data_IF_214681009881
#
_entry.id   IF_214681009881
#
_cell.length_a   1.000
_cell.length_b   1.000
_cell.length_c   1.000
_cell.angle_alpha   90.00
_cell.angle_beta   90.00
_cell.angle_gamma   90.00
#
_symmetry.space_group_name_H-M   'P 1'
#
loop_
_entity.id
_entity.type
_entity.pdbx_description
1 polymer ?
#
# COMPACT_ATOMS: atom_id res chain seq x y z
N UNK A 1 -16.53 25.28 -2.08
CA UNK A 1 -15.19 25.15 -2.22
C UNK A 1 -15.70 23.71 -3.12
N UNK A 2 -15.17 23.46 -4.17
CA UNK A 2 -15.14 22.20 -4.80
C UNK A 2 -14.36 21.01 -4.00
N UNK A 3 -14.40 19.96 -4.30
CA UNK A 3 -13.33 18.78 -4.00
C UNK A 3 -11.83 19.20 -3.97
N UNK A 4 -12.09 19.46 -5.66
CA UNK A 4 -10.92 19.69 -6.00
C UNK A 4 -9.84 20.21 -5.70
N UNK A 5 -10.81 22.02 -5.56
CA UNK A 5 -10.20 22.95 -5.02
C UNK A 5 -9.85 22.80 -3.62
N UNK A 6 -10.46 21.84 -2.60
CA UNK A 6 -9.80 21.44 -1.54
C UNK A 6 -8.72 21.06 -1.50
N UNK A 7 -8.31 19.91 -2.33
CA UNK A 7 -7.44 18.55 -2.55
C UNK A 7 -5.98 19.61 -3.09
N UNK A 8 -5.93 20.79 -4.02
CA UNK A 8 -5.14 21.32 -4.18
C UNK A 8 -4.32 22.31 -3.28
N UNK A 9 -5.28 22.71 -2.21
CA UNK A 9 -4.72 23.49 -1.75
C UNK A 9 -4.21 22.50 -0.83
N UNK A 10 -4.34 21.16 -0.17
CA UNK A 10 -3.98 20.32 0.92
C UNK A 10 -2.39 20.07 0.29
N UNK A 11 -2.30 19.87 -1.65
CA UNK A 11 -1.10 19.49 -1.97
C UNK A 11 0.25 20.81 -1.69
N UNK A 12 -0.14 21.92 -1.93
CA UNK A 12 0.18 22.82 -1.85
C UNK A 12 1.48 22.62 -0.95
N UNK A 13 0.89 22.56 0.66
CA UNK A 13 2.06 22.41 1.50
C UNK A 13 3.34 20.84 1.22
N UNK A 14 3.05 19.88 0.34
CA UNK A 14 4.46 19.18 -0.20
C UNK A 14 5.33 19.61 -1.29
N UNK A 15 6.24 18.89 -1.15
CA UNK A 15 7.28 18.69 -2.29
C UNK A 15 7.23 18.23 -2.99
N UNK A 16 6.24 18.41 -4.18
CA UNK A 16 5.93 17.87 -5.35
C UNK A 16 6.61 16.93 -6.38
N UNK A 17 7.08 15.52 -6.59
CA UNK A 17 7.88 14.58 -7.19
C UNK A 17 7.28 14.88 -8.80
N UNK A 18 6.12 14.29 -8.85
CA UNK A 18 5.06 13.91 -10.32
C UNK A 18 3.63 14.29 -9.97
N UNK A 19 3.19 15.29 -11.18
CA UNK A 19 1.99 15.83 -10.89
C UNK A 19 1.07 14.70 -11.15
N UNK A 20 0.75 13.89 -12.02
CA UNK A 20 -0.07 13.29 -12.12
C UNK A 20 0.71 11.72 -12.60
N UNK A 21 0.57 10.51 -12.27
CA UNK A 21 -0.39 10.64 -11.22
C UNK A 21 0.11 11.18 -9.48
N UNK A 22 -0.66 11.91 -8.81
CA UNK A 22 0.41 13.26 -7.72
C UNK A 22 1.45 12.09 -7.06
N UNK A 23 2.58 12.55 -6.88
CA UNK A 23 3.38 11.91 -5.88
C UNK A 23 4.29 12.88 -5.26
N UNK A 24 4.23 13.06 -3.63
CA UNK A 24 5.16 14.33 -3.28
C UNK A 24 5.43 14.17 -1.98
N UNK A 25 6.33 14.69 -1.70
CA UNK A 25 7.64 14.20 -0.42
C UNK A 25 6.68 15.17 0.71
N UNK A 26 7.13 14.89 1.77
CA UNK A 26 6.82 15.58 3.58
C UNK A 26 7.49 16.86 2.95
N UNK A 27 7.59 17.76 3.45
CA UNK A 27 8.61 18.77 3.96
C UNK A 27 9.45 18.30 5.04
N UNK A 28 11.19 19.19 4.64
CA UNK A 28 11.39 18.46 5.91
C UNK A 28 11.05 18.71 7.51
N UNK A 29 10.06 19.76 7.81
CA UNK A 29 9.62 20.19 8.93
C UNK A 29 8.55 19.24 9.74
N UNK A 30 7.55 18.55 8.58
CA UNK A 30 7.14 17.63 8.88
C UNK A 30 7.68 16.42 9.80
N UNK A 31 9.00 16.09 9.82
CA UNK A 31 9.76 14.73 9.86
C UNK A 31 9.86 15.26 11.94
N UNK A 32 9.58 16.87 12.15
CA UNK A 32 10.18 17.25 13.19
C UNK A 32 9.12 16.92 14.85
N UNK A 33 8.10 16.55 14.05
CA UNK A 33 7.02 15.62 15.48
C UNK A 33 6.73 13.94 15.06
N UNK A 34 5.93 13.87 16.69
CA UNK A 34 6.43 12.39 16.13
C UNK A 34 5.20 11.98 15.22
N UNK A 35 4.22 12.82 15.17
CA UNK A 35 3.12 12.48 14.46
C UNK A 35 2.83 13.42 12.58
N UNK A 36 3.37 12.86 11.89
CA UNK A 36 3.33 13.72 11.01
C UNK A 36 2.10 14.03 10.59
N UNK A 37 1.53 15.50 10.65
CA UNK A 37 0.05 15.82 9.97
C UNK A 37 -0.09 15.88 9.09
N UNK A 38 -1.40 15.12 8.69
CA UNK A 38 -2.23 14.68 7.37
C UNK A 38 -1.76 15.41 6.32
N UNK A 39 -1.75 16.46 6.45
CA UNK A 39 -1.69 16.91 4.91
C UNK A 39 -0.09 17.47 4.56
N UNK A 40 0.75 16.96 5.68
CA UNK A 40 2.08 16.74 5.38
C UNK A 40 2.65 15.61 5.06
N UNK A 41 1.93 14.36 5.25
CA UNK A 41 2.03 13.26 5.18
C UNK A 41 2.63 12.86 3.60
N UNK A 42 3.69 12.10 3.06
CA UNK A 42 4.01 12.04 1.43
C UNK A 42 2.88 11.44 0.93
N UNK A 43 3.32 11.63 -0.41
CA UNK A 43 1.89 10.91 -1.15
C UNK A 43 2.45 9.98 -2.60
N UNK A 44 2.14 8.78 -2.26
CA UNK A 44 2.86 7.94 -3.55
C UNK A 44 1.58 7.04 -4.15
N UNK A 45 1.66 7.16 -5.62
CA UNK A 45 0.30 6.40 -5.89
C UNK A 45 0.80 6.26 -7.52
N UNK A 46 0.64 5.10 -8.18
CA UNK A 46 0.89 4.52 -9.54
C UNK A 46 0.01 4.69 -10.28
N UNK A 47 -1.21 5.18 -9.72
CA UNK A 47 -1.83 5.39 -10.88
C UNK A 47 -3.01 6.62 -10.18
N UNK A 48 -3.78 7.39 -11.10
CA UNK A 48 -5.04 8.64 -10.32
C UNK A 48 -5.34 8.05 -9.66
N UNK A 49 -6.07 8.84 -8.58
CA UNK A 49 -7.11 8.72 -7.50
C UNK A 49 -8.73 8.01 -8.21
N UNK A 50 -8.34 6.88 -7.55
CA UNK A 50 -10.17 6.27 -8.33
C UNK A 50 -11.76 6.55 -7.85
N UNK A 51 -12.40 6.02 -8.52
CA UNK A 51 -13.74 6.46 -7.92
C UNK A 51 -13.60 5.61 -7.13
N UNK A 52 -14.43 5.22 -6.01
CA UNK A 52 -14.46 3.74 -5.19
C UNK A 52 -16.07 4.00 -4.16
N UNK A 53 -16.69 2.86 -5.25
CA UNK A 53 -17.77 2.53 -4.48
C UNK A 53 -18.53 2.34 -2.56
N UNK A 54 -17.29 2.11 -2.22
CA UNK A 54 -17.42 1.95 -0.68
C UNK A 54 -17.74 0.79 -0.26
N UNK A 55 -17.29 -0.34 -1.36
CA UNK A 55 -17.55 -1.86 -0.79
C UNK A 55 -16.45 -2.52 -1.33
N UNK A 56 -15.97 -3.03 0.20
CA UNK A 56 -14.83 -4.35 0.31
C UNK A 56 -15.25 -5.92 0.08
N UNK A 57 -14.87 -6.36 -1.50
CA UNK A 57 -15.24 -7.67 -1.58
C UNK A 57 -13.94 -8.69 -0.87
N UNK A 58 -14.49 -9.49 -0.12
CA UNK A 58 -14.23 -10.69 0.73
C UNK A 58 -14.00 -12.05 0.08
N UNK A 59 -12.97 -12.42 -0.67
CA UNK A 59 -13.59 -13.88 -1.33
C UNK A 59 -12.14 -14.86 -1.81
N UNK A 60 -12.46 -15.55 -3.02
CA UNK A 60 -11.15 -16.96 -3.13
C UNK A 60 -11.62 -18.08 -1.93
N UNK A 61 -10.78 -18.71 -1.59
CA UNK A 61 -10.49 -20.01 -1.11
C UNK A 61 -10.77 -19.87 0.36
N UNK A 62 -12.16 -18.98 0.74
CA UNK A 62 -12.89 -19.17 1.72
C UNK A 62 -14.10 -19.71 2.04
N UNK A 63 -14.35 -19.61 3.06
CA UNK A 63 -15.56 -20.53 3.43
C UNK A 63 -17.13 -19.56 3.44
N UNK A 64 -17.11 -18.72 3.52
CA UNK A 64 -17.89 -17.18 3.47
C UNK A 64 -17.87 -15.95 2.78
N UNK A 65 -17.02 -16.02 1.48
CA UNK A 65 -17.51 -14.76 0.54
C UNK A 65 -18.19 -14.02 1.29
N UNK A 66 -17.92 -12.70 1.54
CA UNK A 66 -19.10 -11.84 1.48
C UNK A 66 -18.38 -10.29 1.39
N UNK A 67 -19.33 -9.04 1.26
CA UNK A 67 -18.73 -7.77 0.87
C UNK A 67 -18.98 -7.01 2.24
N UNK A 68 -17.98 -6.45 2.62
CA UNK A 68 -17.85 -5.24 3.59
C UNK A 68 -18.18 -3.93 3.39
N UNK A 69 -19.18 -2.90 3.92
CA UNK A 69 -19.22 -1.57 3.71
C UNK A 69 -18.58 -0.40 4.49
N UNK A 70 -18.02 0.66 4.42
CA UNK A 70 -17.53 1.45 5.85
C UNK A 70 -18.18 1.28 7.10
N UNK A 71 -19.54 1.16 7.08
CA UNK A 71 -20.18 1.30 8.19
C UNK A 71 -20.22 -0.33 8.54
N UNK A 72 -20.04 -1.21 8.03
CA UNK A 72 -19.40 -2.83 8.57
C UNK A 72 -18.25 -3.04 8.96
N UNK A 73 -16.86 -1.86 8.74
CA UNK A 73 -16.17 -2.02 9.61
C UNK A 73 -15.82 -1.06 10.68
N UNK A 74 -16.60 0.10 10.73
CA UNK A 74 -16.92 1.07 11.80
C UNK A 74 -17.59 -0.01 12.87
N UNK A 75 -18.34 -0.74 12.92
CA UNK A 75 -19.13 -1.70 13.48
C UNK A 75 -18.21 -2.88 13.89
N UNK A 76 -17.11 -3.29 13.44
CA UNK A 76 -16.18 -4.26 14.04
C UNK A 76 -15.43 -3.52 15.53
N UNK A 77 -14.43 -4.00 16.19
CA UNK A 77 -13.76 -3.22 17.10
C UNK A 77 -12.69 -2.84 16.07
N UNK A 78 -12.51 -1.35 16.45
CA UNK A 78 -11.77 -0.48 16.18
C UNK A 78 -10.38 -0.39 16.94
N UNK A 79 -9.23 -0.17 16.37
CA UNK A 79 -8.65 -0.79 16.51
C UNK A 79 -7.16 0.49 16.04
N UNK A 80 -6.11 1.37 17.16
CA UNK A 80 -5.70 2.46 16.52
C UNK A 80 -4.24 2.33 16.96
N UNK A 81 -3.20 2.72 15.84
CA UNK A 81 -1.85 2.34 15.98
C UNK A 81 -1.34 3.49 15.13
N UNK A 82 0.19 3.55 15.63
CA UNK A 82 0.92 4.44 15.10
C UNK A 82 1.82 3.89 14.13
N UNK A 83 1.77 4.19 12.83
CA UNK A 83 2.34 3.55 12.20
C UNK A 83 3.75 4.26 11.52
N UNK A 84 4.73 4.07 10.84
CA UNK A 84 5.44 4.79 9.77
C UNK A 84 5.46 4.46 8.73
N UNK A 85 4.98 4.81 7.80
CA UNK A 85 5.08 4.16 6.04
C UNK A 85 6.21 5.26 5.34
N UNK A 86 7.04 4.30 4.55
CA UNK A 86 8.02 4.85 3.98
C UNK A 86 8.27 4.32 2.74
N UNK A 87 8.13 5.15 1.89
CA UNK A 87 8.74 4.31 0.25
C UNK A 87 9.69 3.49 0.06
N UNK A 88 9.51 2.62 -0.52
CA UNK A 88 10.77 1.81 -0.73
C UNK A 88 11.87 2.29 -1.58
N UNK A 89 11.19 3.15 -2.34
CA UNK A 89 12.44 3.85 -3.21
C UNK A 89 13.14 5.50 -2.27
N UNK A 90 12.52 5.88 -1.53
CA UNK A 90 13.40 6.95 -0.80
C UNK A 90 14.75 7.02 -0.44
N UNK A 91 15.19 7.91 -0.54
CA UNK A 91 16.82 8.01 -0.74
C UNK A 91 16.66 7.33 -2.08
N UNK A 92 16.49 7.33 -3.06
CA UNK A 92 17.04 6.66 -4.43
C UNK A 92 17.85 8.22 -5.20
N UNK A 93 17.39 9.36 -5.05
CA UNK A 93 18.49 10.76 -5.78
C UNK A 93 19.94 10.55 -5.21
N UNK A 94 19.88 10.09 -4.13
CA UNK A 94 21.89 9.89 -3.46
C UNK A 94 22.14 8.32 -4.55
N UNK A 95 21.02 7.30 -5.20
CA UNK A 95 22.32 6.24 -5.74
C UNK A 95 22.81 6.68 -6.92
N UNK A 96 23.84 6.07 -7.61
CA UNK A 96 24.83 6.00 -8.38
C UNK A 96 24.95 5.05 -9.03
N UNK A 97 24.76 4.44 -10.07
CA UNK A 97 23.96 5.01 -11.01
C UNK A 97 22.70 5.24 -10.59
N UNK A 98 21.93 6.55 -11.12
CA UNK A 98 20.54 6.55 -10.78
C UNK A 98 19.95 5.73 -11.37
N UNK A 99 18.88 4.75 -10.41
CA UNK A 99 18.29 3.60 -10.50
C UNK A 99 16.51 4.47 -11.07
N UNK A 100 15.98 3.50 -12.15
CA UNK A 100 14.54 4.05 -12.97
C UNK A 100 13.61 4.42 -11.35
N UNK A 101 12.34 4.90 -11.35
CA UNK A 101 11.30 5.14 -10.55
C UNK A 101 11.11 6.70 -10.40
N UNK A 102 10.33 6.86 -9.34
CA UNK A 102 10.00 8.37 -8.94
C UNK A 102 11.93 8.65 -7.81
N UNK A 103 12.12 9.84 -8.37
CA UNK A 103 13.43 10.25 -7.71
C UNK A 103 13.10 10.59 -6.82
N UNK A 104 13.15 9.94 -5.50
CA UNK A 104 12.11 10.70 -4.24
C UNK A 104 13.80 10.88 -3.96
N UNK A 105 13.82 11.77 -2.84
CA UNK A 105 14.75 12.51 -2.19
C UNK A 105 14.75 11.81 -0.34
N UNK A 106 14.61 12.26 0.41
CA UNK A 106 14.98 11.51 1.63
C UNK A 106 13.30 11.80 2.73
N UNK A 107 12.41 12.18 1.92
CA UNK A 107 11.30 12.75 2.76
C UNK A 107 10.51 11.85 2.10
N UNK A 108 10.17 10.84 1.33
CA UNK A 108 8.92 10.14 0.87
C UNK A 108 8.79 8.73 2.11
N UNK A 109 8.59 9.38 3.69
CA UNK A 109 8.42 8.59 5.17
C UNK A 109 7.90 10.08 5.99
N UNK A 110 6.50 9.08 6.07
CA UNK A 110 5.49 9.68 7.21
C UNK A 110 5.41 8.68 8.09
N UNK A 111 4.69 9.47 9.66
CA UNK A 111 4.18 8.83 10.71
C UNK A 111 2.75 9.07 11.14
N UNK A 112 1.82 8.35 11.24
CA UNK A 112 0.44 9.22 11.41
C UNK A 112 -0.21 7.73 12.03
N UNK A 113 -1.14 8.45 13.29
CA UNK A 113 -2.26 7.19 14.04
C UNK A 113 -3.17 7.19 13.26
N UNK A 114 -2.99 5.51 12.77
CA UNK A 114 -4.35 4.93 12.08
C UNK A 114 -5.12 3.89 12.47
N UNK A 115 -6.54 4.53 12.38
CA UNK A 115 -7.51 3.48 12.95
C UNK A 115 -8.40 2.58 11.74
N UNK A 116 -8.36 1.81 12.69
CA UNK A 116 -9.38 0.58 11.66
C UNK A 116 -9.54 -0.63 12.06
N UNK A 117 -10.40 -1.66 11.55
CA UNK A 117 -10.70 -3.12 11.86
C UNK A 117 -9.03 -3.65 11.54
N UNK A 118 -9.23 -4.78 12.54
CA UNK A 118 -7.91 -5.83 12.28
C UNK A 118 -7.72 -6.33 11.06
N UNK A 119 -7.13 -6.81 10.05
CA UNK A 119 -7.52 -7.97 9.33
C UNK A 119 -7.75 -9.22 9.53
N UNK A 120 -7.00 -9.66 10.26
CA UNK A 120 -7.33 -11.02 10.74
C UNK A 120 -8.57 -10.91 11.56
N UNK A 121 -9.41 -10.31 12.00
CA UNK A 121 -10.73 -10.56 12.00
C UNK A 121 -11.99 -10.29 11.16
N UNK A 122 -11.28 -9.59 10.13
CA UNK A 122 -11.98 -9.73 8.72
C UNK A 122 -11.96 -10.58 8.05
N UNK A 123 -10.63 -11.91 7.89
CA UNK A 123 -10.47 -12.79 7.53
C UNK A 123 -11.21 -14.00 8.23
N UNK A 124 -11.45 -13.88 9.43
CA UNK A 124 -12.00 -14.74 10.58
C UNK A 124 -13.35 -15.25 10.38
N UNK A 125 -14.01 -13.83 9.92
CA UNK A 125 -15.38 -14.16 9.65
C UNK A 125 -15.57 -14.30 7.96
N UNK A 126 -14.18 -14.47 7.00
CA UNK A 126 -14.55 -15.00 5.81
C UNK A 126 -14.34 -16.40 5.66
N UNK A 127 -13.73 -17.18 6.48
CA UNK A 127 -13.09 -18.37 7.22
C UNK A 127 -12.15 -19.15 6.23
N UNK A 128 -11.08 -18.87 5.99
CA UNK A 128 -10.32 -18.87 4.70
C UNK A 128 -10.05 -20.50 4.90
N UNK A 129 -10.03 -21.26 3.74
CA UNK A 129 -9.88 -22.38 3.72
C UNK A 129 -8.39 -23.53 3.54
N UNK A 130 -8.79 -24.51 4.66
CA UNK A 130 -6.60 -25.20 4.36
C UNK A 130 -5.86 -25.01 2.80
N UNK A 131 -6.92 -24.51 1.92
CA UNK A 131 -6.19 -24.39 0.85
C UNK A 131 -5.30 -23.51 0.28
N UNK A 132 -6.04 -22.30 1.51
CA UNK A 132 -5.16 -20.72 1.37
C UNK A 132 -3.50 -20.72 1.67
N UNK A 133 -2.58 -20.24 0.46
CA UNK A 133 -1.52 -20.25 0.35
C UNK A 133 -1.17 -18.32 0.58
N UNK A 134 -1.71 -17.16 -0.14
CA UNK A 134 -1.22 -15.63 -0.07
C UNK A 134 -2.72 -15.25 0.27
N UNK A 135 -3.28 -14.31 0.60
CA UNK A 135 -4.03 -13.17 0.65
C UNK A 135 -3.74 -11.99 -0.33
N UNK A 136 -4.06 -11.99 -1.49
CA UNK A 136 -4.42 -10.69 -2.28
C UNK A 136 -4.99 -9.63 -2.07
N UNK A 137 -4.50 -8.22 -2.23
CA UNK A 137 -5.14 -6.55 -1.73
C UNK A 137 -5.53 -6.32 -3.12
N UNK A 138 -6.04 -6.27 -3.67
CA UNK A 138 -6.41 -5.25 -4.73
C UNK A 138 -6.52 -3.73 -4.46
N UNK A 139 -6.10 -2.35 -4.79
CA UNK A 139 -6.64 -1.30 -4.97
C UNK A 139 -7.67 -1.21 -5.87
N UNK A 140 -8.91 -0.03 -5.89
CA UNK A 140 -9.43 0.25 -7.01
C UNK A 140 -8.84 1.06 -7.97
N UNK A 141 -7.47 1.49 -7.88
CA UNK A 141 -6.44 2.30 -8.87
C UNK A 141 -6.20 1.51 -9.86
N UNK A 142 -5.62 1.92 -10.70
CA UNK A 142 -5.76 1.06 -12.10
C UNK A 142 -4.94 2.01 -13.90
N UNK A 143 -4.21 1.29 -14.07
CA UNK A 143 -4.45 2.23 -15.45
C UNK A 143 -3.30 1.61 -15.94
N UNK A 144 -2.87 2.03 -17.25
CA UNK A 144 -1.31 1.91 -18.00
C UNK A 144 0.21 1.66 -17.50
N UNK A 145 0.55 0.86 -17.31
CA UNK A 145 1.77 0.96 -16.27
C UNK A 145 2.92 -0.05 -17.37
N UNK A 146 3.85 0.86 -18.11
CA UNK A 146 4.83 0.75 -18.77
C UNK A 146 6.13 0.40 -18.56
N UNK A 147 6.96 -0.52 -17.37
CA UNK A 147 7.81 -0.80 -16.76
C UNK A 147 8.80 -1.46 -16.94
N UNK A 148 8.38 -2.85 -17.00
CA UNK A 148 9.75 -3.60 -17.43
C UNK A 148 9.20 -4.39 -18.65
N UNK A 149 10.58 -4.69 -19.59
CA UNK A 149 10.41 -5.14 -20.72
C UNK A 149 10.30 -6.60 -20.62
N UNK A 150 10.92 -7.26 -19.70
CA UNK A 150 11.25 -8.50 -19.52
C UNK A 150 9.87 -9.08 -18.65
N UNK A 151 8.89 -8.67 -18.20
CA UNK A 151 7.74 -9.08 -17.90
C UNK A 151 6.65 -8.85 -19.30
N UNK A 152 7.10 -9.93 -20.35
CA UNK A 152 5.98 -9.75 -21.95
C UNK A 152 4.89 -10.16 -21.90
N UNK A 153 4.60 -11.16 -20.46
CA UNK A 153 3.16 -12.13 -20.58
C UNK A 153 2.13 -11.33 -19.67
N UNK A 154 2.03 -10.04 -19.08
CA UNK A 154 1.08 -8.89 -18.46
C UNK A 154 0.90 -8.33 -19.26
N UNK A 155 -0.69 -8.00 -19.60
CA UNK A 155 -0.96 -7.43 -20.33
C UNK A 155 -0.96 -5.65 -19.18
N UNK A 156 -0.30 -4.67 -19.98
CA UNK A 156 0.17 -3.76 -18.89
C UNK A 156 -1.08 -2.29 -19.59
N UNK A 157 -2.01 -2.84 -20.39
CA UNK A 157 -2.88 -1.89 -20.91
C UNK A 157 -3.49 -1.23 -19.44
N UNK A 158 -4.12 -2.04 -18.57
CA UNK A 158 -4.68 -1.66 -17.65
C UNK A 158 -4.72 -2.55 -16.33
N UNK A 159 -3.82 -2.18 -15.48
CA UNK A 159 -3.23 -2.74 -14.79
C UNK A 159 -3.58 -2.36 -12.96
N UNK A 160 -4.30 -3.45 -12.13
CA UNK A 160 -4.45 -2.51 -11.02
C UNK A 160 -3.53 -2.69 -10.07
N UNK A 161 -3.27 -1.60 -9.21
CA UNK A 161 -2.54 -1.88 -8.34
C UNK A 161 -2.80 -3.09 -6.94
N UNK A 162 -1.94 -4.01 -7.20
CA UNK A 162 -2.14 -5.15 -6.07
C UNK A 162 -0.94 -5.93 -5.67
N UNK A 163 -1.17 -6.12 -4.10
CA UNK A 163 -0.20 -6.85 -3.41
C UNK A 163 -0.55 -7.94 -3.04
N UNK A 164 0.90 -8.68 -2.12
CA UNK A 164 -0.09 -9.90 -1.52
C UNK A 164 0.86 -9.89 -0.11
N UNK A 165 0.38 -10.63 0.57
CA UNK A 165 0.64 -11.29 2.14
C UNK A 165 0.63 -12.78 1.74
N UNK A 166 1.55 -13.54 2.39
CA UNK A 166 1.77 -15.52 2.81
C UNK A 166 0.09 -14.96 3.83
N UNK A 167 -0.64 -15.90 3.87
CA UNK A 167 -1.60 -16.21 4.54
C UNK A 167 -1.53 -16.24 6.16
N UNK A 168 -0.55 -16.96 6.30
CA UNK A 168 -0.14 -17.16 7.82
C UNK A 168 0.35 -15.55 8.28
N UNK A 169 0.80 -14.79 7.81
CA UNK A 169 1.10 -13.71 8.05
C UNK A 169 -0.05 -12.50 8.19
N UNK A 170 -1.06 -13.00 7.54
CA UNK A 170 -2.49 -11.55 6.93
C UNK A 170 -3.52 -12.14 7.98
N UNK A 171 -3.43 -13.49 8.45
CA UNK A 171 -4.20 -14.16 9.54
C UNK A 171 -3.69 -14.24 10.60
N UNK A 172 -2.34 -13.83 11.18
CA UNK A 172 -2.13 -13.41 12.32
C UNK A 172 -2.42 -12.23 13.03
N UNK A 173 -2.85 -12.02 14.56
CA UNK A 173 -3.48 -10.88 15.25
C UNK A 173 -1.82 -10.03 15.64
N UNK A 174 -0.89 -10.81 15.83
CA UNK A 174 0.44 -10.36 16.13
C UNK A 174 0.76 -9.33 15.20
N UNK A 175 0.49 -9.53 13.94
CA UNK A 175 1.16 -8.88 12.68
C UNK A 175 0.21 -7.45 12.94
N UNK A 176 -0.91 -7.02 13.46
CA UNK A 176 -1.75 -5.73 13.41
C UNK A 176 -1.85 -4.70 12.82
N UNK A 177 -2.05 -5.70 11.32
CA UNK A 177 -2.49 -5.46 9.87
C UNK A 177 -3.59 -4.69 10.56
N UNK A 178 -3.99 -3.32 9.42
CA UNK A 178 -5.22 -2.79 9.76
C UNK A 178 -6.33 -2.57 8.63
N UNK A 179 -7.43 -2.79 8.46
CA UNK A 179 -8.34 -2.06 7.40
C UNK A 179 -8.85 -0.37 7.84
N UNK A 180 -7.46 0.33 7.32
CA UNK A 180 -7.82 1.36 8.16
C UNK A 180 -8.78 2.29 7.48
N UNK A 181 -9.93 3.13 8.01
CA UNK A 181 -10.61 4.27 8.03
C UNK A 181 -10.44 5.48 8.03
N UNK A 182 -9.58 5.77 9.53
CA UNK A 182 -8.71 7.09 9.85
C UNK A 182 -7.75 6.65 9.62
N UNK A 183 -7.44 8.45 9.73
CA UNK A 183 -6.03 8.97 9.79
C UNK A 183 -5.67 9.96 10.62
N UNK A 184 -4.98 10.04 11.64
CA UNK A 184 -4.42 11.13 13.05
C UNK A 184 -6.58 11.73 13.46
N UNK A 185 -7.24 10.95 13.62
CA UNK A 185 -8.65 10.48 14.28
C UNK A 185 -9.84 11.60 13.41
N UNK A 186 -9.09 11.86 12.17
CA UNK A 186 -10.54 12.03 11.35
C UNK A 186 -10.29 11.00 9.82
N UNK A 187 -11.50 10.80 8.88
CA UNK A 187 -11.69 10.01 7.95
C UNK A 187 -10.47 10.72 7.23
N UNK A 188 -10.23 9.34 6.29
CA UNK A 188 -9.18 9.20 4.80
C UNK A 188 -9.63 10.32 3.88
N UNK A 189 -8.46 10.90 3.37
CA UNK A 189 -8.43 11.70 2.40
C UNK A 189 -8.39 10.94 0.89
N UNK A 190 -8.98 11.58 0.15
CA UNK A 190 -8.75 10.55 -1.39
C UNK A 190 -7.32 10.48 -1.59
N UNK A 191 -5.98 11.03 -1.38
CA UNK A 191 -5.07 11.07 -1.59
C UNK A 191 -4.12 9.88 -0.65
N UNK A 192 -4.68 9.35 0.46
CA UNK A 192 -4.41 8.37 1.69
C UNK A 192 -5.04 7.41 1.70
N UNK A 193 -6.43 7.34 0.32
CA UNK A 193 -6.78 6.14 0.44
C UNK A 193 -8.06 6.11 0.38
N UNK A 194 -9.03 6.61 0.72
CA UNK A 194 -10.27 6.76 1.41
C UNK A 194 -10.75 5.82 0.31
N UNK A 195 -12.37 5.31 0.70
CA UNK A 195 -12.60 5.55 2.39
C UNK A 195 -12.31 4.03 3.01
N UNK A 196 -11.27 3.68 2.78
CA UNK A 196 -10.40 2.79 3.42
C UNK A 196 -9.52 1.73 2.87
N UNK A 197 -8.41 2.00 3.82
CA UNK A 197 -6.87 1.04 3.05
C UNK A 197 -6.32 0.11 3.99
N UNK A 198 -5.31 -0.71 2.85
CA UNK A 198 -4.68 -1.61 4.31
C UNK A 198 -3.42 -0.81 4.64
N UNK A 199 -3.03 -0.81 6.02
CA UNK A 199 -2.06 -0.26 6.80
C UNK A 199 -1.48 -1.87 7.17
N UNK A 200 0.10 -2.18 6.56
CA UNK A 200 1.40 -3.38 6.63
C UNK A 200 2.40 -2.56 8.08
N UNK A 201 2.23 -3.21 8.96
CA UNK A 201 3.05 -2.57 9.76
C UNK A 201 4.40 -3.46 9.55
N UNK A 202 6.04 -2.55 9.74
CA UNK A 202 6.64 -2.83 9.61
C UNK A 202 7.37 -3.51 8.08
N UNK A 203 6.06 -2.94 7.25
CA UNK A 203 6.18 -3.23 5.76
C UNK A 203 6.88 -1.86 4.91
N UNK A 204 7.39 -1.74 3.81
CA UNK A 204 7.71 -0.63 2.96
C UNK A 204 5.72 0.14 2.54
N UNK A 205 5.67 1.17 2.63
CA UNK A 205 4.29 2.08 2.04
C UNK A 205 3.60 0.89 1.13
N UNK A 206 4.92 0.33 0.15
CA UNK A 206 4.24 -0.11 -1.22
C UNK A 206 2.88 -1.43 -0.62
N UNK A 207 3.12 -2.29 0.50
CA UNK A 207 2.45 -2.97 0.89
C UNK A 207 1.01 -2.63 1.31
N UNK A 208 0.77 -1.37 1.68
CA UNK A 208 -0.23 -0.75 2.43
C UNK A 208 -1.30 -0.52 0.77
N UNK A 209 -1.35 -0.47 0.52
CA UNK A 209 -2.48 -1.00 -0.97
C UNK A 209 -3.88 0.44 0.04
N UNK A 210 -4.20 1.10 -0.89
CA UNK A 210 -4.76 2.32 -0.84
C UNK A 210 -6.32 1.86 -1.37
N UNK A 211 -7.67 2.71 -1.12
CA UNK A 211 -8.37 2.52 -2.04
C UNK A 211 -9.15 0.99 -2.31
N UNK A 212 -8.77 0.15 -1.12
CA UNK A 212 -8.73 -1.03 -0.60
C UNK A 212 -10.33 -1.72 -1.56
N UNK A 213 -10.45 -2.28 -2.34
CA UNK A 213 -11.21 -3.06 -3.22
C UNK A 213 -11.70 -4.59 -3.37
N UNK A 214 -11.01 -5.19 -2.69
CA UNK A 214 -10.81 -7.02 -3.22
C UNK A 214 -9.65 -7.30 -1.77
N UNK A 215 -10.37 -8.81 -0.83
CA UNK A 215 -8.93 -9.06 -0.63
C UNK A 215 -9.65 -10.55 -0.68
N UNK A 216 -8.70 -10.78 -1.47
CA UNK A 216 -8.77 -12.64 -2.24
C UNK A 216 -8.32 -13.73 -1.40
N UNK A 217 -8.07 -14.48 -0.91
CA UNK A 217 -7.35 -15.45 -0.68
C UNK A 217 -6.54 -16.80 -1.84
N UNK A 218 -5.72 -17.04 -1.79
CA UNK A 218 -5.32 -17.37 -3.24
C UNK A 218 -4.57 -19.03 -2.38
N UNK A 219 -4.85 -19.71 -3.39
CA UNK A 219 -4.46 -21.43 -3.28
C UNK A 219 -2.85 -21.59 -3.72
N UNK A 220 -2.56 -20.39 -4.32
CA UNK A 220 -0.99 -20.50 -5.16
C UNK A 220 -0.26 -18.82 -4.43
N UNK A 221 0.99 -19.01 -4.51
CA UNK A 221 1.40 -17.74 -4.24
C UNK A 221 1.27 -16.58 -5.18
N UNK A 222 0.72 -15.30 -5.25
CA UNK A 222 0.32 -14.16 -5.79
C UNK A 222 1.97 -14.02 -7.12
N UNK A 223 1.45 -14.02 -8.60
CA UNK A 223 2.25 -13.14 -9.10
C UNK A 223 2.06 -11.76 -10.31
N UNK A 224 2.26 -10.83 -9.88
CA UNK A 224 1.56 -9.68 -10.59
C UNK A 224 3.01 -8.53 -10.65
N UNK A 225 2.56 -7.87 -11.19
CA UNK A 225 3.94 -6.40 -11.57
C UNK A 225 4.49 -6.13 -10.23
N UNK A 226 3.43 -5.88 -9.64
CA UNK A 226 3.67 -4.80 -8.34
C UNK A 226 4.46 -5.64 -6.74
N UNK A 227 4.20 -6.83 -7.25
CA UNK A 227 4.82 -8.23 -6.56
C UNK A 227 5.66 -8.44 -6.69
N UNK A 228 6.15 -9.25 -8.22
CA UNK A 228 7.07 -9.95 -8.95
C UNK A 228 7.94 -9.27 -9.94
N UNK A 229 7.58 -7.63 -10.27
CA UNK A 229 7.71 -7.40 -11.56
C UNK A 229 8.75 -6.01 -10.83
N UNK A 230 8.34 -5.34 -9.80
CA UNK A 230 8.75 -4.36 -9.29
C UNK A 230 8.89 -4.40 -7.50
N UNK A 231 9.35 -3.73 -6.96
CA UNK A 231 9.33 -3.49 -5.52
C UNK A 231 10.35 -4.93 -4.95
N UNK A 232 11.21 -5.23 -5.71
CA UNK A 232 12.16 -6.25 -5.46
C UNK A 232 13.31 -5.92 -5.15
N UNK A 233 14.54 -6.82 -4.29
CA UNK A 233 15.81 -6.60 -3.90
C UNK A 233 15.91 -7.98 -5.19
N UNK A 234 17.36 -6.88 -5.60
CA UNK A 234 18.25 -7.93 -6.62
C UNK A 234 19.63 -7.67 -5.82
N UNK A 235 20.17 -8.98 -5.97
CA UNK A 235 21.44 -9.15 -5.18
C UNK A 235 22.44 -9.44 -6.39
N UNK A 236 23.19 -9.04 -7.13
CA UNK A 236 24.33 -9.79 -7.94
C UNK A 236 24.72 -10.01 -7.08
N UNK A 237 25.02 -11.75 -7.71
CA UNK A 237 25.71 -12.75 -7.35
C UNK A 237 27.62 -11.91 -7.68
N UNK A 238 28.12 -12.15 -6.33
CA UNK A 238 29.71 -11.51 -6.41
C UNK A 238 30.61 -12.46 -7.37
N UNK A 239 30.14 -13.71 -7.85
CA UNK A 239 30.82 -14.58 -8.88
C UNK A 239 30.54 -14.49 -10.39
N UNK A 240 28.95 -13.90 -10.86
CA UNK A 240 28.95 -14.26 -11.67
C UNK A 240 28.23 -12.80 -12.34
N UNK A 241 28.37 -11.89 -11.33
CA UNK A 241 27.77 -10.39 -12.03
C UNK A 241 26.10 -10.45 -12.25
N UNK A 242 25.39 -11.56 -12.61
CA UNK A 242 24.33 -12.37 -12.33
C UNK A 242 23.64 -13.01 -11.42
N UNK A 243 22.93 -12.61 -10.79
CA UNK A 243 22.28 -13.62 -9.60
C UNK A 243 21.08 -12.44 -9.05
N UNK A 244 19.55 -13.09 -9.10
CA UNK A 244 18.44 -12.26 -9.12
C UNK A 244 17.84 -13.38 -7.87
N UNK A 245 18.13 -13.62 -6.20
CA UNK A 245 17.31 -14.25 -5.55
C UNK A 245 16.25 -13.05 -5.07
N UNK A 246 15.08 -13.27 -5.64
CA UNK A 246 13.58 -11.73 -5.60
C UNK A 246 13.15 -11.92 -4.31
N UNK A 247 13.39 -11.00 -3.51
CA UNK A 247 12.94 -10.88 -2.12
C UNK A 247 11.63 -9.96 -1.87
N UNK A 248 10.47 -9.72 -1.45
CA UNK A 248 9.25 -9.34 -1.44
C UNK A 248 9.91 -8.26 -0.40
N UNK A 249 9.81 -6.72 -0.67
CA UNK A 249 10.23 -5.67 0.21
C UNK A 249 9.70 -5.48 1.32
N UNK A 250 10.32 -6.03 2.62
CA UNK A 250 9.95 -5.58 4.15
C UNK A 250 11.23 -5.52 4.42
N UNK A 251 10.82 -4.38 5.56
CA UNK A 251 11.67 -3.62 6.24
C UNK A 251 12.13 -4.74 7.40
N UNK A 252 13.19 -4.85 7.70
CA UNK A 252 13.74 -5.00 8.58
C UNK A 252 13.15 -4.30 10.01
N UNK A 253 12.93 -4.14 11.05
CA UNK A 253 12.71 -3.64 11.67
C UNK A 253 14.32 -3.99 12.40
N UNK A 254 15.34 -3.26 13.29
CA UNK A 254 16.08 -3.86 13.68
C UNK A 254 15.34 -3.98 15.54
N UNK A 255 15.62 -5.17 16.09
CA UNK A 255 14.76 -5.42 17.57
C UNK A 255 15.90 -5.07 18.51
#
# INVERSE_FOLDING_TARGET
MDLADNLEHERAALTMIHPQPFNAEAPPEALETDITPTLLHYVRSNFPVPDHDGRLEIGGSVGRPHTLTLDDLKAMRAIERVVTLECAGNGRLAMRPLPAGEPWGDYAVSTATWTGALLHDVLEQAKPLDTGVDVLFAGADHGSYILNPELKDIDASDLFFERSLTLVHAADPSSEILIAYEMNGEPLNPDHGAPFRLIVPHWYGVASVKWLKRIEVLTQPFVGEFETGHYLYQWADRATGTGSDRFRTRRRTAG
#
